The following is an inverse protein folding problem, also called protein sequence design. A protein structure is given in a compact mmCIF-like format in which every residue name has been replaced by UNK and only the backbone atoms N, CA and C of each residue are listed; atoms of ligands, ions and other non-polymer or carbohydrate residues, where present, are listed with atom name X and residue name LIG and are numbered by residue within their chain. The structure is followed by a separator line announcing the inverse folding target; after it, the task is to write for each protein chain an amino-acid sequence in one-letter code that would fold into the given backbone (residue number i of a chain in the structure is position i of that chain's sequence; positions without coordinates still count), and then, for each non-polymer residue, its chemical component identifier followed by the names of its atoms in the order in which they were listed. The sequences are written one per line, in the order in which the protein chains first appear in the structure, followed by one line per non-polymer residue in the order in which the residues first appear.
data_IF_113505924525
#
_entry.id   IF_113505924525
#
_cell.length_a   1.000
_cell.length_b   1.000
_cell.length_c   1.000
_cell.angle_alpha   90.00
_cell.angle_beta   90.00
_cell.angle_gamma   90.00
#
_symmetry.space_group_name_H-M   'P 1'
#
loop_
_entity.id
_entity.type
_entity.pdbx_description
1 polymer ?
#
# COMPACT_ATOMS: atom_id res chain seq x y z
N UNK A 1 -10.00 2.85 -0.57
CA UNK A 1 -10.13 3.91 -0.96
C UNK A 1 -10.68 4.12 -2.60
N UNK A 2 -10.08 3.05 -3.44
CA UNK A 2 -11.13 3.19 -4.84
C UNK A 2 -13.02 2.98 -4.49
N UNK A 3 -13.38 1.82 -3.83
CA UNK A 3 -14.57 1.70 -3.83
C UNK A 3 -15.47 2.79 -2.36
N UNK A 4 -14.72 3.17 -1.96
CA UNK A 4 -15.49 4.36 -1.20
C UNK A 4 -15.50 5.90 -1.68
N UNK A 5 -16.28 6.76 -0.58
CA UNK A 5 -16.52 8.15 -1.30
C UNK A 5 -14.83 9.31 -0.97
N UNK A 6 -13.72 8.34 -0.52
CA UNK A 6 -12.66 9.01 -0.14
C UNK A 6 -11.92 9.46 -0.96
N UNK A 7 -12.25 9.21 -2.40
CA UNK A 7 -11.68 9.48 -3.30
C UNK A 7 -12.80 9.99 -4.15
N UNK A 8 -12.75 11.70 -4.35
CA UNK A 8 -13.99 11.92 -4.83
C UNK A 8 -14.51 11.40 -6.16
N UNK A 9 -15.61 11.60 -6.38
CA UNK A 9 -15.92 11.32 -8.21
C UNK A 9 -16.24 12.07 -8.91
N UNK A 10 -15.34 13.41 -9.13
CA UNK A 10 -14.96 14.29 -10.19
C UNK A 10 -14.31 14.36 -11.21
N UNK A 11 -13.94 15.28 -12.30
CA UNK A 11 -13.18 15.52 -13.19
C UNK A 11 -12.99 14.10 -14.16
N UNK A 12 -13.69 12.98 -14.22
CA UNK A 12 -13.67 12.07 -14.53
C UNK A 12 -13.24 10.79 -14.03
N UNK A 13 -13.23 11.38 -12.97
CA UNK A 13 -13.02 9.97 -11.53
C UNK A 13 -13.99 9.22 -10.82
N UNK A 14 -15.33 9.31 -11.76
CA UNK A 14 -16.55 8.56 -11.23
C UNK A 14 -16.11 6.64 -11.53
N UNK A 15 -16.21 6.33 -9.83
CA UNK A 15 -16.52 4.76 -10.22
C UNK A 15 -17.65 4.31 -11.42
N UNK A 16 -17.36 3.21 -12.26
CA UNK A 16 -18.27 2.15 -13.16
C UNK A 16 -18.13 0.73 -13.01
N UNK A 17 -18.63 0.35 -13.82
CA UNK A 17 -18.52 -1.62 -13.99
C UNK A 17 -16.96 -1.76 -14.33
N UNK A 18 -16.10 -0.76 -14.80
CA UNK A 18 -14.83 -1.10 -15.32
C UNK A 18 -13.79 -0.42 -14.69
N UNK A 19 -12.99 -1.07 -14.42
CA UNK A 19 -11.82 0.29 -13.97
C UNK A 19 -11.59 1.72 -14.64
N UNK A 20 -11.78 2.86 -14.30
CA UNK A 20 -11.44 3.71 -14.11
C UNK A 20 -10.02 4.32 -13.97
N UNK A 21 -9.33 4.58 -15.10
CA UNK A 21 -7.61 4.72 -15.03
C UNK A 21 -7.40 6.44 -13.96
N UNK A 22 -8.16 7.22 -14.55
CA UNK A 22 -7.93 8.63 -13.61
C UNK A 22 -8.26 8.13 -12.05
N UNK A 23 -9.33 7.36 -12.09
CA UNK A 23 -9.45 7.46 -10.66
C UNK A 23 -8.85 6.49 -9.90
N UNK A 24 -8.29 5.55 -10.82
CA UNK A 24 -7.03 4.67 -10.23
C UNK A 24 -5.70 5.41 -10.45
N UNK A 25 -5.44 6.35 -10.73
CA UNK A 25 -4.26 7.46 -10.36
C UNK A 25 -4.53 8.09 -9.44
N UNK A 26 -5.95 8.61 -9.40
CA UNK A 26 -6.04 9.30 -7.80
C UNK A 26 -5.82 8.44 -6.70
N UNK A 27 -6.23 7.16 -6.66
CA UNK A 27 -5.63 6.36 -5.52
C UNK A 27 -4.38 6.22 -5.69
N UNK A 28 -3.47 6.29 -6.31
CA UNK A 28 -2.15 5.84 -6.05
C UNK A 28 -1.72 6.93 -5.82
N UNK A 29 -1.75 8.34 -6.05
CA UNK A 29 -1.50 9.24 -5.67
C UNK A 29 -1.57 9.74 -4.20
N UNK A 30 -2.61 8.96 -3.91
CA UNK A 30 -2.77 9.48 -2.04
C UNK A 30 -2.16 8.39 -1.52
N UNK A 31 -2.40 7.07 -1.71
CA UNK A 31 -1.64 6.14 -0.71
C UNK A 31 -0.23 6.33 -1.08
N UNK A 32 0.67 6.47 -2.37
CA UNK A 32 2.03 7.60 -2.16
C UNK A 32 2.26 8.60 -1.30
N UNK A 33 1.34 9.64 -1.12
CA UNK A 33 1.44 10.45 -0.18
C UNK A 33 1.39 10.01 1.01
N UNK A 34 0.90 9.49 1.33
CA UNK A 34 0.04 8.23 2.78
C UNK A 34 1.81 7.65 3.11
N UNK A 35 2.57 7.22 2.57
CA UNK A 35 3.92 6.15 2.54
C UNK A 35 4.45 7.54 2.96
N UNK A 36 4.11 8.94 2.09
CA UNK A 36 5.73 9.95 2.37
C UNK A 36 5.48 10.31 3.72
N UNK A 37 4.09 10.51 4.35
CA UNK A 37 4.14 11.08 5.51
C UNK A 37 4.36 9.68 6.86
N UNK A 38 4.00 8.58 6.23
CA UNK A 38 3.90 7.54 7.28
C UNK A 38 5.33 6.94 7.49
N UNK A 39 6.36 6.76 6.23
CA UNK A 39 7.35 6.02 6.15
C UNK A 39 8.51 6.86 5.23
N UNK A 40 8.22 8.12 5.60
CA UNK A 40 9.42 9.37 4.59
C UNK A 40 10.92 8.81 4.14
N UNK A 41 11.11 9.32 2.84
CA UNK A 41 12.31 8.62 2.45
C UNK A 41 13.38 9.64 2.80
N UNK A 42 14.32 9.41 2.71
CA UNK A 42 15.77 10.48 3.31
C UNK A 42 15.70 11.48 1.84
N UNK A 43 15.42 10.93 1.03
CA UNK A 43 15.51 12.09 0.01
C UNK A 43 14.64 12.30 -1.24
N UNK A 44 13.54 12.85 -1.50
CA UNK A 44 12.62 12.28 -2.75
C UNK A 44 11.47 12.01 -2.07
N UNK A 45 10.63 11.34 -2.57
CA UNK A 45 9.35 11.41 -2.51
C UNK A 45 8.51 9.65 -3.35
N UNK A 46 7.46 9.30 -2.68
CA UNK A 46 7.32 7.91 -3.16
C UNK A 46 6.83 7.72 -4.23
N UNK A 47 6.06 9.04 -5.29
CA UNK A 47 5.70 9.06 -6.48
C UNK A 47 6.66 8.80 -7.68
N UNK A 48 7.88 9.15 -6.85
CA UNK A 48 9.36 8.98 -7.46
C UNK A 48 9.92 7.80 -8.17
N UNK A 49 9.62 6.76 -7.02
CA UNK A 49 10.05 5.72 -6.76
C UNK A 49 9.86 4.35 -8.20
N UNK A 50 11.07 3.64 -8.66
CA UNK A 50 10.76 3.15 -9.77
C UNK A 50 11.48 1.48 -9.61
N UNK A 51 11.85 1.47 -8.27
CA UNK A 51 12.04 0.21 -7.78
C UNK A 51 12.43 0.41 -6.54
N UNK A 52 12.44 -1.32 -5.76
CA UNK A 52 12.54 -1.52 -4.48
C UNK A 52 13.28 -2.95 -5.03
N UNK A 53 14.52 -2.25 -3.67
CA UNK A 53 15.36 -3.92 -3.15
C UNK A 53 15.43 -4.09 -2.01
N UNK A 54 16.18 -4.81 -1.51
CA UNK A 54 16.68 -5.15 -0.12
C UNK A 54 18.76 -5.45 -0.48
N UNK A 55 19.03 -4.85 0.44
CA UNK A 55 20.73 -5.01 0.20
C UNK A 55 21.61 -4.61 1.27
N UNK A 56 21.65 -5.92 1.82
CA UNK A 56 22.51 -5.59 3.87
C UNK A 56 21.66 -5.45 4.54
N UNK A 57 20.80 -5.77 4.32
CA UNK A 57 19.41 -5.59 5.07
C UNK A 57 18.73 -4.60 5.37
N UNK A 58 19.11 -3.72 4.55
CA UNK A 58 18.45 -2.31 4.26
C UNK A 58 17.50 -1.85 3.16
N UNK A 59 16.31 -1.76 3.11
CA UNK A 59 15.48 -1.15 1.86
C UNK A 59 16.23 -0.16 1.10
N UNK A 60 16.15 -0.25 -0.04
CA UNK A 60 16.73 0.61 -1.25
C UNK A 60 15.37 0.48 -2.10
N UNK A 61 15.16 2.39 -2.12
CA UNK A 61 13.81 2.46 -3.22
C UNK A 61 14.76 3.17 -4.55
N UNK A 62 14.10 2.41 -5.93
CA UNK A 62 14.70 3.29 -7.01
C UNK A 62 16.44 3.05 -7.37
N UNK A 63 16.62 3.13 -8.80
CA UNK A 63 17.67 3.08 -9.11
C UNK A 63 18.85 3.59 -9.58
N UNK A 64 20.42 3.65 -9.81
CA UNK A 64 20.96 4.74 -10.32
C UNK A 64 20.79 6.08 -9.32
N UNK A 65 21.22 7.41 -9.98
CA UNK A 65 21.11 8.65 -9.16
C UNK A 65 19.89 8.90 -8.78
N UNK A 66 19.31 8.01 -8.68
CA UNK A 66 17.64 8.18 -7.96
C UNK A 66 17.33 7.53 -7.27
N UNK A 67 18.48 6.71 -6.62
CA UNK A 67 17.91 5.51 -5.30
C UNK A 67 18.50 6.19 -4.04
N UNK A 68 17.27 6.09 -3.03
CA UNK A 68 17.27 6.53 -1.55
C UNK A 68 17.01 5.35 -1.07
N UNK A 69 16.88 5.41 0.36
CA UNK A 69 16.42 4.35 1.49
C UNK A 69 15.48 5.42 2.33
N UNK A 70 14.88 4.61 3.59
CA UNK A 70 13.92 5.41 4.83
C UNK A 70 14.61 6.27 5.10
N UNK A 71 14.21 7.43 5.93
CA UNK A 71 14.44 8.54 6.36
C UNK A 71 14.69 7.78 8.06
N UNK A 72 13.78 7.20 8.55
CA UNK A 72 14.36 6.17 9.40
C UNK A 72 14.81 4.62 8.76
N UNK A 73 15.76 4.11 9.20
CA UNK A 73 15.74 2.55 8.23
C UNK A 73 15.49 1.58 9.14
N UNK A 74 14.43 1.92 10.61
CA UNK A 74 14.03 1.06 11.57
C UNK A 74 12.75 0.54 11.01
N UNK A 75 12.40 1.42 10.22
CA UNK A 75 10.85 1.22 9.56
C UNK A 75 10.21 -0.36 8.43
N UNK A 76 11.99 -0.65 8.13
CA UNK A 76 12.05 -1.89 7.17
C UNK A 76 11.80 -2.84 7.93
N UNK A 77 10.76 -3.49 8.15
CA UNK A 77 10.20 -4.84 8.91
C UNK A 77 10.14 -6.16 8.38
N UNK A 78 10.99 -6.42 7.01
CA UNK A 78 10.70 -7.26 6.28
C UNK A 78 10.56 -7.51 4.44
N UNK A 79 10.39 -8.07 3.94
CA UNK A 79 10.52 -8.90 2.58
C UNK A 79 9.76 -10.21 2.11
N UNK A 80 9.57 -10.24 1.34
CA UNK A 80 9.22 -11.43 0.60
C UNK A 80 9.41 -11.71 -1.00
N UNK A 81 9.77 -12.60 -1.10
CA UNK A 81 10.14 -13.30 -2.24
C UNK A 81 11.92 -12.73 -2.18
N UNK A 82 12.57 -12.85 -3.86
CA UNK A 82 14.00 -12.24 -3.69
C UNK A 82 13.59 -11.21 -3.59
N UNK A 83 15.42 -10.52 -3.38
CA UNK A 83 15.69 -9.56 -2.39
C UNK A 83 16.15 -8.26 -3.30
N UNK A 84 16.47 -8.92 -4.74
CA UNK A 84 17.02 -7.71 -5.75
C UNK A 84 15.67 -7.40 -6.35
N UNK A 85 14.39 -8.59 -6.16
CA UNK A 85 13.47 -8.16 -6.99
C UNK A 85 11.92 -8.84 -6.11
N UNK A 86 11.85 -8.27 -4.93
CA UNK A 86 11.15 -8.35 -3.67
C UNK A 86 9.54 -8.36 -4.55
N UNK A 87 8.71 -9.56 -3.72
CA UNK A 87 7.76 -9.40 -4.43
C UNK A 87 6.39 -8.89 -3.09
N UNK A 88 7.19 -8.40 -2.25
CA UNK A 88 6.50 -7.60 -0.90
C UNK A 88 7.82 -7.01 -0.10
N UNK A 89 7.30 -6.16 0.26
CA UNK A 89 8.08 -4.93 1.51
C UNK A 89 7.08 -4.54 2.39
N UNK A 90 7.65 -5.16 3.75
CA UNK A 90 6.49 -4.47 4.90
C UNK A 90 7.46 -3.91 5.70
N UNK A 91 6.78 -2.85 6.50
CA UNK A 91 7.38 -1.45 7.02
C UNK A 91 6.26 -1.34 7.83
N UNK A 92 6.65 -0.75 8.90
CA UNK A 92 6.16 -0.41 10.09
C UNK A 92 6.47 0.90 10.72
N UNK A 93 4.90 1.48 11.46
CA UNK A 93 5.14 3.05 11.55
C UNK A 93 4.04 2.89 13.11
N UNK A 94 4.29 3.71 14.51
CA UNK A 94 4.03 3.19 15.48
C UNK A 94 2.60 2.15 15.77
N UNK A 95 3.95 0.63 15.73
CA UNK A 95 3.82 -0.66 15.67
C UNK A 95 2.82 -1.33 14.97
N UNK A 96 1.75 -0.19 13.66
CA UNK A 96 1.49 -0.84 12.65
C UNK A 96 2.35 -1.43 11.90
N UNK A 97 2.00 -2.67 10.94
CA UNK A 97 2.30 -2.68 9.74
C UNK A 97 1.99 -2.41 8.06
N UNK A 98 2.64 -2.21 7.53
CA UNK A 98 2.41 -1.80 5.96
C UNK A 98 2.75 -2.59 5.05
N UNK A 99 2.08 -3.58 4.51
CA UNK A 99 2.67 -4.35 3.34
C UNK A 99 3.00 -3.18 1.57
N UNK A 100 3.92 -2.96 0.66
CA UNK A 100 3.80 -2.77 -0.14
C UNK A 100 4.13 -3.66 -1.35
N UNK A 101 2.92 -4.09 -1.79
CA UNK A 101 2.53 -5.26 -2.83
C UNK A 101 3.36 -4.92 -4.15
N UNK A 102 4.35 -6.20 -4.86
CA UNK A 102 5.10 -5.69 -5.61
C UNK A 102 4.71 -6.63 -6.85
N UNK A 103 3.77 -6.57 -8.10
CA UNK A 103 3.35 -7.02 -9.14
C UNK A 103 3.43 -6.33 -10.81
N UNK A 104 4.22 -6.77 -11.21
CA UNK A 104 4.77 -5.97 -12.50
C UNK A 104 3.64 -6.67 -13.65
N UNK A 105 3.10 -7.58 -13.60
CA UNK A 105 1.90 -8.61 -14.14
C UNK A 105 0.67 -7.92 -14.00
N UNK A 106 0.17 -7.65 -12.69
CA UNK A 106 -1.10 -6.82 -12.55
C UNK A 106 -1.39 -5.99 -12.82
N UNK A 107 -2.46 -5.81 -13.31
CA UNK A 107 -3.29 -4.67 -14.19
C UNK A 107 -2.96 -3.21 -13.46
N UNK A 108 -2.60 -2.76 -12.20
CA UNK A 108 -2.41 -1.72 -11.68
C UNK A 108 -0.30 -1.95 -11.75
N UNK A 109 0.30 -2.50 -10.90
CA UNK A 109 1.63 -2.64 -10.69
C UNK A 109 2.10 -2.50 -12.08
N UNK A 110 1.64 -2.99 -13.52
CA UNK A 110 2.17 -2.72 -14.99
C UNK A 110 2.31 -1.36 -15.25
N UNK A 111 1.61 -0.57 -14.76
CA UNK A 111 1.16 0.63 -14.93
C UNK A 111 2.15 1.69 -13.55
N UNK A 112 2.86 1.32 -12.62
CA UNK A 112 3.43 1.72 -11.75
C UNK A 112 5.03 1.89 -11.95
N UNK A 113 5.76 2.20 -12.24
CA UNK A 113 7.20 2.68 -12.33
C UNK A 113 7.97 1.45 -11.77
N UNK A 114 7.43 1.52 -10.02
CA UNK A 114 8.29 0.35 -9.84
C UNK A 114 7.66 -0.92 -9.05
N UNK A 115 6.25 -1.04 -10.00
CA UNK A 115 5.65 -2.30 -10.24
C UNK A 115 4.62 -2.34 -8.81
N UNK A 116 4.67 -1.67 -8.28
CA UNK A 116 3.46 -0.85 -6.57
C UNK A 116 2.16 -1.09 -7.39
N UNK A 117 1.61 -2.56 -6.97
CA UNK A 117 0.12 -2.82 -7.28
C UNK A 117 -1.03 -2.92 -6.02
N UNK A 118 -0.57 -2.74 -4.46
CA UNK A 118 -1.23 -2.32 -3.43
C UNK A 118 -0.49 -1.91 -2.67
N UNK A 119 -1.40 -1.36 -1.76
CA UNK A 119 -0.61 -1.20 -0.44
C UNK A 119 -1.70 -1.99 0.87
N UNK A 120 -1.14 -2.34 1.29
CA UNK A 120 -1.81 -3.05 2.56
C UNK A 120 -1.71 -2.90 4.10
N UNK A 121 -2.87 -2.38 4.64
CA UNK A 121 -2.83 -1.93 5.91
C UNK A 121 -2.94 -3.06 7.05
N UNK A 122 -2.22 -2.90 8.28
CA UNK A 122 -2.55 -3.90 9.43
C UNK A 122 -3.69 -2.76 9.94
N UNK A 123 -5.05 -3.66 10.20
CA UNK A 123 -5.97 -2.39 10.27
C UNK A 123 -6.96 -2.94 11.98
N UNK A 124 -7.65 -4.02 11.50
CA UNK A 124 -8.54 -4.51 12.26
C UNK A 124 -8.42 -5.53 13.74
N UNK A 125 -6.70 -5.19 14.16
CA UNK A 125 -5.84 -5.90 15.04
C UNK A 125 -6.75 -6.78 16.38
N UNK A 126 -8.05 -6.40 16.42
CA UNK A 126 -8.87 -7.25 17.33
C UNK A 126 -10.29 -7.01 16.86
N UNK A 127 -11.40 -8.02 16.89
CA UNK A 127 -12.35 -7.54 16.35
C UNK A 127 -13.64 -8.48 17.67
N UNK A 128 -14.58 -7.79 17.63
CA UNK A 128 -15.73 -8.01 19.08
C UNK A 128 -16.39 -8.86 17.91
N UNK A 129 -16.57 -10.24 18.29
CA UNK A 129 -17.95 -11.58 18.00
C UNK A 129 -19.13 -10.88 18.75
N UNK A 130 -19.63 -10.09 18.02
CA UNK A 130 -20.95 -9.52 18.79
C UNK A 130 -22.53 -10.57 18.68
N UNK A 131 -22.72 -11.23 19.89
CA UNK A 131 -23.93 -11.95 19.74
C UNK A 131 -24.98 -10.91 20.19
N UNK A 132 -25.10 -10.07 20.71
CA UNK A 132 -26.14 -9.00 21.35
C UNK A 132 -26.75 -8.03 20.46
N UNK A 133 -25.90 -7.13 20.37
CA UNK A 133 -27.13 -5.79 19.56
C UNK A 133 -27.06 -5.73 17.90
N UNK A 134 -26.08 -6.71 17.53
CA UNK A 134 -26.13 -6.70 16.09
C UNK A 134 -26.72 -7.79 15.54
N UNK A 135 -27.44 -8.60 16.13
CA UNK A 135 -27.66 -9.52 15.97
C UNK A 135 -29.70 -9.83 15.74
N UNK A 136 -30.21 -10.58 15.74
CA UNK A 136 -31.49 -11.13 15.82
C UNK A 136 -31.27 -12.86 16.14
N UNK A 137 -30.78 -13.00 17.61
CA UNK A 137 -31.50 -14.48 17.70
C UNK A 137 -32.44 -14.76 18.72
N UNK A 138 -33.86 -15.33 18.55
CA UNK A 138 -34.52 -15.13 19.77
C UNK A 138 -34.95 -16.46 19.84
N UNK A 139 -34.58 -17.90 19.30
CA UNK A 139 -34.23 -19.08 19.65
C UNK A 139 -33.25 -20.31 19.55
N UNK A 140 -33.52 -21.58 20.01
CA UNK A 140 -32.41 -22.17 20.20
C UNK A 140 -31.75 -22.34 18.74
N UNK A 141 -32.40 -22.10 17.42
CA UNK A 141 -32.07 -22.58 16.26
C UNK A 141 -31.27 -21.47 15.75
N UNK A 142 -31.30 -19.79 16.17
CA UNK A 142 -30.26 -18.90 15.70
C UNK A 142 -29.06 -19.47 16.70
#
# INVERSE_FOLDING_TARGET
LYGTDAIPETDGAEKGAKFNPKRGAKVIAWAKGFLDESVPLTTGKWAGVNGLAVANGMLRLGEGAGATTLADPKQFAGYRGDADNPEAVLLTRNGLHIEIVIDRSNQIGKTDPAGIADVVLESALTTIQDCEDSVAAVDAQD
#
